data_IF_287868604784
#
_entry.id   IF_287868604784
#
_cell.length_a   1.000
_cell.length_b   1.000
_cell.length_c   1.000
_cell.angle_alpha   90.00
_cell.angle_beta   90.00
_cell.angle_gamma   90.00
#
_symmetry.space_group_name_H-M   'P 1'
#
loop_
_entity.id
_entity.type
_entity.pdbx_description
1 polymer ?
#
# COMPACT_ATOMS: atom_id res chain seq x y z
N UNK A 1 -8.21 -25.41 -6.44
CA UNK A 1 -7.09 -25.55 -5.54
C UNK A 1 -7.47 -24.48 -4.35
N UNK A 2 -7.18 -24.48 -3.30
CA UNK A 2 -7.17 -23.48 -2.37
C UNK A 2 -5.75 -23.58 -1.69
N UNK A 3 -5.26 -22.40 -1.90
CA UNK A 3 -3.63 -21.86 -0.93
C UNK A 3 -4.32 -21.56 0.24
N UNK A 4 -3.74 -22.31 1.26
CA UNK A 4 -3.73 -21.65 2.64
C UNK A 4 -2.37 -21.64 3.43
N UNK A 5 -1.66 -20.46 3.77
CA UNK A 5 -0.41 -20.51 4.17
C UNK A 5 -0.51 -20.29 5.82
N UNK A 6 0.29 -21.09 6.65
CA UNK A 6 0.67 -20.97 8.05
C UNK A 6 1.72 -20.12 8.43
N UNK A 7 1.09 -19.25 9.42
CA UNK A 7 3.01 -18.78 9.86
C UNK A 7 2.87 -18.80 11.18
N UNK A 8 3.56 -19.30 11.84
CA UNK A 8 3.80 -19.54 13.18
C UNK A 8 4.93 -18.56 13.70
N UNK A 9 4.12 -18.18 15.35
CA UNK A 9 5.06 -17.08 16.14
C UNK A 9 6.56 -17.23 16.53
N UNK A 10 7.84 -17.53 15.60
CA UNK A 10 8.94 -18.11 16.46
C UNK A 10 9.32 -17.20 18.20
N UNK A 11 9.07 -18.16 18.98
CA UNK A 11 9.39 -18.18 20.40
C UNK A 11 11.14 -17.44 20.53
N UNK A 12 12.08 -16.77 19.51
CA UNK A 12 13.20 -16.98 19.95
C UNK A 12 13.64 -15.15 19.16
N UNK A 13 13.20 -14.51 19.54
CA UNK A 13 14.44 -12.72 19.35
C UNK A 13 14.94 -12.54 20.58
N UNK A 14 16.11 -13.14 21.14
CA UNK A 14 16.77 -12.81 21.48
C UNK A 14 16.96 -11.09 21.93
N UNK A 15 16.32 -10.08 23.14
CA UNK A 15 16.20 -8.68 23.26
C UNK A 15 18.13 -8.73 23.61
N UNK A 16 18.70 -7.98 21.98
CA UNK A 16 19.49 -7.03 21.98
C UNK A 16 18.80 -5.89 21.91
N UNK A 17 18.99 -5.37 23.72
CA UNK A 17 18.30 -3.35 23.69
C UNK A 17 18.99 -2.97 22.63
N UNK A 18 18.63 -2.31 21.08
CA UNK A 18 19.30 -1.01 20.62
C UNK A 18 18.81 0.12 21.61
N UNK A 19 19.41 0.70 22.25
CA UNK A 19 19.30 1.81 23.20
C UNK A 19 18.42 2.75 21.88
N UNK A 20 17.56 3.49 22.40
CA UNK A 20 16.35 4.68 21.95
C UNK A 20 17.33 5.66 21.07
N UNK A 21 16.83 5.74 20.09
CA UNK A 21 17.00 6.80 19.07
C UNK A 21 15.17 7.26 18.86
N UNK A 22 14.80 8.14 19.77
CA UNK A 22 13.81 8.99 19.66
C UNK A 22 13.71 9.87 18.73
N UNK A 23 13.31 9.41 17.21
CA UNK A 23 13.16 9.90 16.40
C UNK A 23 11.66 10.14 16.50
N UNK A 24 10.97 11.50 16.42
CA UNK A 24 9.51 11.87 16.59
C UNK A 24 9.58 12.14 15.05
N UNK A 25 8.97 10.17 14.57
CA UNK A 25 8.24 10.90 12.97
C UNK A 25 6.82 11.60 12.96
N UNK A 26 7.43 12.64 13.18
CA UNK A 26 6.79 13.99 12.49
C UNK A 26 6.30 14.03 11.48
N UNK A 27 4.79 14.93 12.10
CA UNK A 27 4.07 15.36 10.72
C UNK A 27 4.14 15.94 9.31
N UNK A 28 5.30 15.18 8.73
CA UNK A 28 6.47 15.83 7.87
C UNK A 28 6.31 15.77 6.43
N UNK A 29 6.08 14.35 6.53
CA UNK A 29 6.05 13.62 4.76
C UNK A 29 4.45 14.19 4.32
N UNK A 30 3.21 14.73 4.77
CA UNK A 30 2.81 14.67 3.46
C UNK A 30 3.12 16.50 3.27
N UNK A 31 3.34 17.48 4.01
CA UNK A 31 4.08 18.78 3.84
C UNK A 31 5.24 18.60 2.69
N UNK A 32 6.23 17.64 3.12
CA UNK A 32 7.06 17.69 1.74
C UNK A 32 7.07 16.78 0.57
N UNK A 33 5.79 15.66 1.06
CA UNK A 33 5.39 16.00 -0.61
C UNK A 33 4.76 16.79 -1.42
N UNK A 34 4.04 17.52 -0.82
CA UNK A 34 3.12 18.67 -1.27
C UNK A 34 3.99 19.65 -1.77
N UNK A 35 5.16 19.68 -0.88
CA UNK A 35 6.19 21.02 -1.43
C UNK A 35 7.23 20.19 -2.84
N UNK A 36 7.27 19.31 -2.79
CA UNK A 36 7.79 18.58 -4.19
C UNK A 36 7.15 18.66 -5.39
N UNK A 37 5.40 18.57 -4.93
CA UNK A 37 4.37 18.09 -6.18
C UNK A 37 4.16 20.15 -6.61
N UNK A 38 4.34 21.05 -5.65
CA UNK A 38 4.61 22.11 -6.02
C UNK A 38 5.77 22.59 -6.89
N UNK A 39 7.43 22.48 -6.55
CA UNK A 39 8.33 22.14 -7.46
C UNK A 39 8.05 21.93 -8.37
N UNK A 40 7.74 21.07 -8.42
CA UNK A 40 7.74 20.16 -10.08
C UNK A 40 6.66 20.89 -11.06
N UNK A 41 5.52 21.54 -10.48
CA UNK A 41 4.63 22.16 -11.43
C UNK A 41 5.01 23.11 -11.50
N UNK A 42 5.70 23.79 -10.83
CA UNK A 42 6.22 25.38 -11.39
C UNK A 42 7.46 24.85 -11.97
N UNK A 43 8.48 24.27 -12.13
CA UNK A 43 9.70 23.77 -13.15
C UNK A 43 8.55 24.23 -14.71
N UNK A 44 6.82 23.31 -14.61
CA UNK A 44 6.61 23.38 -15.82
C UNK A 44 6.13 24.72 -16.13
N UNK A 45 5.74 25.17 -15.36
CA UNK A 45 5.41 26.22 -15.62
C UNK A 45 6.73 27.26 -15.91
N UNK A 46 7.14 27.25 -15.40
CA UNK A 46 8.43 27.91 -15.82
C UNK A 46 8.81 27.63 -17.35
N UNK A 47 8.99 26.43 -17.34
CA UNK A 47 9.63 26.40 -19.42
C UNK A 47 8.58 26.93 -20.15
N UNK A 48 7.27 26.51 -19.83
CA UNK A 48 5.89 27.23 -20.81
C UNK A 48 5.96 28.84 -20.50
N UNK A 49 6.13 29.46 -19.70
CA UNK A 49 6.18 30.75 -19.78
C UNK A 49 7.67 31.00 -20.51
N UNK A 50 8.48 30.33 -20.64
CA UNK A 50 9.94 30.92 -21.36
C UNK A 50 9.73 30.24 -22.96
N UNK A 51 8.57 29.79 -23.22
CA UNK A 51 8.37 29.37 -24.40
C UNK A 51 9.22 28.15 -25.13
N UNK A 52 9.45 27.06 -24.18
CA UNK A 52 10.16 25.96 -24.25
C UNK A 52 9.29 24.63 -24.05
N UNK A 53 9.52 24.02 -25.16
CA UNK A 53 8.67 22.57 -24.41
C UNK A 53 9.18 22.28 -23.30
N UNK A 54 7.97 21.66 -22.16
CA UNK A 54 8.67 21.01 -21.02
C UNK A 54 8.59 19.53 -21.03
N UNK A 55 9.96 19.24 -21.03
CA UNK A 55 10.91 17.81 -21.08
C UNK A 55 10.56 17.27 -19.46
N UNK A 56 10.06 15.88 -19.44
CA UNK A 56 9.94 15.62 -18.07
C UNK A 56 10.50 14.21 -17.75
N UNK A 57 11.36 13.59 -17.30
CA UNK A 57 12.22 12.29 -17.26
C UNK A 57 11.70 11.72 -15.99
N UNK A 58 11.02 10.44 -16.38
CA UNK A 58 10.68 9.33 -15.25
C UNK A 58 11.89 7.83 -15.67
N UNK A 59 12.10 7.89 -14.35
CA UNK A 59 12.78 6.48 -14.09
C UNK A 59 12.35 5.70 -14.33
N UNK A 60 12.57 4.57 -15.29
CA UNK A 60 12.07 3.34 -16.13
C UNK A 60 12.47 2.28 -15.14
N UNK A 61 11.82 1.66 -14.16
CA UNK A 61 12.07 0.76 -13.42
C UNK A 61 11.57 -0.72 -13.88
N UNK A 62 12.26 -2.04 -14.05
CA UNK A 62 11.60 -3.43 -14.28
C UNK A 62 11.04 -3.56 -13.19
N UNK A 63 10.19 -3.80 -13.85
CA UNK A 63 9.22 -4.50 -12.75
C UNK A 63 9.01 -5.96 -12.66
N UNK A 64 9.31 -6.64 -13.83
CA UNK A 64 9.56 -8.32 -14.08
C UNK A 64 10.78 -8.73 -14.82
N UNK A 65 11.11 -9.55 -14.93
CA UNK A 65 12.47 -10.32 -15.20
C UNK A 65 11.41 -11.38 -16.14
N UNK A 66 12.26 -10.96 -17.77
CA UNK A 66 10.94 -11.66 -18.96
C UNK A 66 12.12 -12.88 -19.61
N UNK A 67 13.18 -13.33 -18.62
CA UNK A 67 14.08 -14.34 -18.92
C UNK A 67 13.21 -15.56 -18.34
N UNK A 68 13.10 -16.68 -19.51
CA UNK A 68 12.28 -18.10 -19.88
C UNK A 68 13.04 -18.92 -19.16
N UNK A 69 14.72 -18.92 -19.06
CA UNK A 69 15.67 -19.88 -18.95
C UNK A 69 15.95 -20.19 -17.21
N UNK A 70 14.97 -19.89 -16.05
CA UNK A 70 15.28 -19.83 -14.95
C UNK A 70 16.11 -19.62 -13.68
N UNK A 71 17.31 -19.08 -14.87
CA UNK A 71 18.67 -18.97 -14.18
C UNK A 71 18.91 -17.07 -14.05
N UNK A 72 17.77 -16.40 -13.46
CA UNK A 72 18.05 -15.15 -14.17
C UNK A 72 18.06 -14.37 -12.35
N UNK A 73 19.42 -13.69 -12.09
CA UNK A 73 19.71 -13.42 -10.70
C UNK A 73 19.53 -11.62 -11.05
N UNK A 74 18.41 -11.44 -10.89
CA UNK A 74 17.31 -10.44 -11.50
C UNK A 74 17.11 -10.17 -10.29
N UNK A 75 17.77 -8.62 -9.77
CA UNK A 75 17.26 -7.99 -8.10
C UNK A 75 16.14 -6.90 -8.87
N UNK A 76 14.47 -7.13 -8.79
CA UNK A 76 13.86 -5.79 -8.65
C UNK A 76 13.94 -4.37 -8.16
N UNK A 77 14.43 -3.52 -9.14
CA UNK A 77 15.09 -2.09 -8.43
C UNK A 77 15.73 -1.95 -9.39
N UNK A 78 16.70 -2.43 -10.69
CA UNK A 78 17.41 -2.08 -11.27
C UNK A 78 16.85 -0.64 -12.55
N UNK A 79 17.39 0.10 -12.36
CA UNK A 79 17.41 1.64 -13.31
C UNK A 79 17.33 1.22 -14.41
N UNK A 80 16.86 0.79 -15.73
CA UNK A 80 16.24 0.34 -17.00
C UNK A 80 16.99 1.50 -17.65
N UNK A 81 16.74 2.86 -17.20
CA UNK A 81 16.89 3.89 -18.11
C UNK A 81 16.19 4.87 -17.88
N UNK A 82 16.32 6.06 -18.81
CA UNK A 82 15.21 7.58 -17.96
C UNK A 82 14.08 7.67 -19.44
N UNK A 83 13.27 7.82 -19.36
CA UNK A 83 11.94 8.43 -20.24
C UNK A 83 12.02 9.22 -20.17
N UNK A 84 11.89 10.47 -21.42
CA UNK A 84 11.41 11.46 -21.83
C UNK A 84 10.60 11.77 -22.14
N UNK A 85 9.50 12.45 -21.13
CA UNK A 85 8.33 12.81 -21.94
C UNK A 85 8.08 14.23 -22.19
N UNK A 86 7.64 14.71 -23.71
CA UNK A 86 7.67 15.61 -23.83
C UNK A 86 6.31 15.73 -24.80
N UNK A 87 5.69 17.43 -24.63
CA UNK A 87 4.68 17.70 -25.77
C UNK A 87 4.59 17.70 -27.23
N UNK A 88 5.62 17.21 -27.75
CA UNK A 88 6.14 17.10 -29.16
C UNK A 88 5.21 16.04 -29.87
N UNK A 89 4.77 15.13 -28.95
CA UNK A 89 4.06 13.86 -29.21
C UNK A 89 2.79 13.73 -28.80
N UNK A 90 1.90 13.84 -29.92
CA UNK A 90 0.15 13.43 -29.30
C UNK A 90 0.53 11.98 -27.87
N UNK A 91 0.65 10.88 -28.07
CA UNK A 91 1.11 10.45 -27.28
C UNK A 91 1.52 10.40 -25.60
N UNK A 92 2.47 10.74 -25.88
CA UNK A 92 3.01 11.73 -24.45
C UNK A 92 2.17 13.09 -23.84
N UNK A 93 1.36 13.88 -25.01
CA UNK A 93 0.86 14.60 -24.13
C UNK A 93 -0.36 14.01 -24.17
N UNK A 94 -1.12 13.13 -24.17
CA UNK A 94 -2.20 12.29 -23.64
C UNK A 94 -1.58 11.98 -22.01
N UNK A 95 -0.61 11.46 -22.04
CA UNK A 95 0.11 10.90 -20.92
C UNK A 95 1.01 11.92 -19.91
N UNK A 96 0.76 12.95 -20.15
CA UNK A 96 1.12 14.08 -19.26
C UNK A 96 0.20 14.69 -19.07
N UNK A 97 -1.20 14.44 -20.06
CA UNK A 97 -2.18 14.79 -19.17
C UNK A 97 -2.72 14.34 -18.14
N UNK A 98 -3.20 13.03 -18.23
CA UNK A 98 -3.28 11.84 -17.45
C UNK A 98 -2.26 12.15 -15.79
N UNK A 99 -1.20 12.33 -15.98
CA UNK A 99 0.31 12.41 -15.22
C UNK A 99 -0.87 13.71 -14.76
N UNK A 100 -0.71 14.76 -15.18
CA UNK A 100 -0.85 15.89 -14.16
C UNK A 100 -2.43 15.95 -13.48
N UNK A 101 -3.16 15.41 -13.77
CA UNK A 101 -4.93 15.39 -13.55
C UNK A 101 -4.68 14.49 -12.30
N UNK A 102 -4.25 13.19 -12.25
CA UNK A 102 -4.02 12.16 -11.17
C UNK A 102 -2.72 13.30 -9.94
N UNK A 103 -1.89 13.72 -10.14
CA UNK A 103 -0.95 14.52 -9.73
C UNK A 103 -1.90 16.11 -8.84
N UNK A 104 -2.90 16.28 -9.72
CA UNK A 104 -3.35 17.17 -9.11
C UNK A 104 -4.57 16.55 -7.60
N UNK A 105 -5.06 15.49 -7.92
CA UNK A 105 -6.06 14.80 -7.10
C UNK A 105 -5.44 14.63 -6.02
N UNK A 106 -3.95 13.76 -6.49
CA UNK A 106 -2.81 13.51 -5.29
C UNK A 106 -2.77 14.43 -4.29
N UNK A 107 -2.41 15.57 -4.80
CA UNK A 107 -2.14 17.24 -3.90
C UNK A 107 -3.12 17.55 -3.04
N UNK A 108 -4.41 17.53 -3.89
CA UNK A 108 -5.72 17.62 -3.20
C UNK A 108 -6.20 17.20 -1.88
N UNK A 109 -5.81 15.22 -2.13
CA UNK A 109 -6.06 14.27 -0.78
C UNK A 109 -5.00 14.64 0.13
N UNK A 110 -3.50 14.34 -0.41
CA UNK A 110 -2.36 14.88 1.11
C UNK A 110 -2.97 16.96 1.49
N UNK A 111 -3.38 17.23 0.63
CA UNK A 111 -3.79 19.00 1.35
C UNK A 111 -5.28 18.76 2.67
N UNK A 112 -6.24 17.89 2.06
CA UNK A 112 -7.46 17.66 2.65
C UNK A 112 -7.17 16.56 3.98
N UNK A 113 -5.59 16.19 4.39
CA UNK A 113 -5.65 14.81 4.65
C UNK A 113 -7.23 13.70 4.63
N UNK A 114 -7.20 13.57 3.27
CA UNK A 114 -8.08 12.71 2.90
C UNK A 114 -7.70 11.49 2.03
N UNK A 115 -8.38 10.55 2.02
CA UNK A 115 -8.07 9.24 1.66
C UNK A 115 -9.11 9.27 0.22
N UNK A 116 -8.37 7.81 -0.99
CA UNK A 116 -8.94 8.20 -2.26
C UNK A 116 -8.76 6.94 -2.66
N UNK A 117 -9.76 5.82 -2.91
CA UNK A 117 -9.72 4.71 -3.65
C UNK A 117 -8.64 4.92 -5.10
N UNK A 118 -8.12 3.76 -5.52
CA UNK A 118 -8.06 4.10 -7.31
C UNK A 118 -8.81 4.20 -7.95
N UNK A 119 -10.27 3.42 -7.53
CA UNK A 119 -11.79 3.38 -7.98
C UNK A 119 -12.14 4.67 -8.31
N UNK A 120 -12.13 5.42 -6.88
CA UNK A 120 -12.58 6.53 -7.02
C UNK A 120 -11.92 8.03 -7.55
N UNK A 121 -10.55 7.65 -7.85
CA UNK A 121 -9.69 8.95 -8.87
C UNK A 121 -10.02 8.05 -10.06
N UNK A 122 -10.34 6.66 -10.55
CA UNK A 122 -10.82 6.21 -11.81
C UNK A 122 -11.89 7.35 -12.31
N UNK A 123 -13.09 6.94 -11.31
CA UNK A 123 -14.36 7.54 -11.68
C UNK A 123 -14.06 9.56 -11.53
N UNK A 124 -13.31 10.05 -10.90
CA UNK A 124 -13.62 11.37 -11.25
C UNK A 124 -13.44 11.97 -12.74
N UNK A 125 -12.74 11.32 -13.84
CA UNK A 125 -12.53 11.54 -15.10
C UNK A 125 -12.16 10.49 -15.85
N UNK A 126 -13.97 9.60 -16.39
CA UNK A 126 -13.97 8.27 -16.80
C UNK A 126 -13.42 8.67 -18.25
N UNK A 127 -14.13 9.96 -19.07
CA UNK A 127 -13.57 10.24 -20.17
C UNK A 127 -12.09 10.35 -20.58
N UNK A 128 -11.51 10.58 -19.49
CA UNK A 128 -9.57 11.04 -19.71
C UNK A 128 -9.21 9.48 -19.48
N UNK A 129 -9.66 8.68 -18.63
CA UNK A 129 -8.60 7.96 -18.59
C UNK A 129 -9.12 6.51 -19.10
N UNK A 130 -10.25 6.47 -19.20
CA UNK A 130 -11.08 5.17 -20.03
C UNK A 130 -10.84 3.75 -19.16
N UNK A 131 -9.52 3.39 -19.13
CA UNK A 131 -9.20 2.19 -18.51
C UNK A 131 -8.69 2.52 -16.91
N UNK A 132 -8.82 1.61 -15.68
CA UNK A 132 -8.27 1.66 -14.47
C UNK A 132 -6.75 1.49 -14.39
N UNK A 133 -5.94 0.87 -15.56
CA UNK A 133 -4.86 0.55 -16.08
C UNK A 133 -3.97 2.02 -16.02
N UNK A 134 -4.63 3.03 -16.62
CA UNK A 134 -4.14 4.16 -17.04
C UNK A 134 -3.69 4.90 -15.69
N UNK A 135 -5.11 4.77 -14.52
CA UNK A 135 -4.88 5.59 -13.57
C UNK A 135 -3.56 5.05 -12.73
N UNK A 136 -3.68 3.46 -12.65
CA UNK A 136 -2.55 2.89 -11.69
C UNK A 136 -0.80 2.85 -12.00
N UNK A 137 -0.82 3.31 -13.75
CA UNK A 137 0.29 4.04 -14.52
C UNK A 137 0.70 5.25 -13.75
N UNK A 138 -0.14 5.76 -14.08
CA UNK A 138 0.11 7.29 -13.53
C UNK A 138 0.39 7.59 -11.76
N UNK A 139 -0.54 6.94 -11.13
CA UNK A 139 0.47 6.63 -9.79
C UNK A 139 1.77 6.10 -9.67
N UNK A 140 2.09 4.88 -10.28
CA UNK A 140 3.15 4.60 -9.94
C UNK A 140 4.50 5.43 -10.74
N UNK A 141 4.18 6.67 -12.12
CA UNK A 141 4.95 7.33 -12.37
C UNK A 141 5.15 8.64 -11.47
N UNK A 142 4.26 8.89 -10.72
CA UNK A 142 3.74 9.92 -9.61
C UNK A 142 4.84 9.56 -8.60
N UNK A 143 5.01 8.42 -8.15
CA UNK A 143 5.52 7.69 -6.67
C UNK A 143 7.29 7.74 -7.57
N UNK A 144 7.42 7.64 -8.22
CA UNK A 144 8.60 7.84 -8.87
C UNK A 144 9.15 9.41 -8.87
N UNK A 145 8.26 9.96 -9.81
CA UNK A 145 8.75 11.20 -10.10
C UNK A 145 9.11 11.83 -8.62
N UNK A 146 8.21 11.48 -7.44
CA UNK A 146 8.44 12.38 -6.21
C UNK A 146 9.44 11.31 -5.04
N UNK A 147 10.14 10.17 -5.81
CA UNK A 147 10.39 9.23 -4.38
C UNK A 147 9.70 8.74 -3.80
N UNK A 148 8.69 8.74 -3.60
CA UNK A 148 7.90 8.02 -2.69
C UNK A 148 7.07 6.92 -2.51
N UNK A 149 6.63 6.08 -1.80
CA UNK A 149 5.71 4.62 -1.42
C UNK A 149 4.27 5.25 -2.06
N UNK A 150 3.34 4.20 -2.63
CA UNK A 150 2.28 4.83 -2.47
C UNK A 150 1.04 5.23 -1.35
N UNK A 151 1.59 4.56 -0.35
CA UNK A 151 0.87 4.98 0.76
C UNK A 151 0.95 6.38 1.02
N UNK A 152 2.09 7.00 1.14
CA UNK A 152 2.53 8.15 0.85
C UNK A 152 1.13 9.03 0.35
N UNK A 153 0.78 8.64 -0.87
CA UNK A 153 0.15 9.80 -1.47
C UNK A 153 -1.45 9.84 -0.99
N UNK A 154 -1.96 9.18 -0.36
CA UNK A 154 -3.38 8.74 0.64
C UNK A 154 -4.61 8.21 -0.54
N UNK A 155 -3.74 7.32 -1.62
CA UNK A 155 -3.93 6.60 -2.64
C UNK A 155 -4.25 5.21 -2.01
N UNK A 156 -5.05 4.52 -0.96
CA UNK A 156 -5.62 3.54 -0.55
C UNK A 156 -6.11 2.16 -1.75
N UNK A 157 -5.50 1.03 -1.24
CA UNK A 157 -6.02 0.02 -2.65
C UNK A 157 -7.27 -0.31 -1.56
N UNK A 158 -8.26 -0.61 -2.13
CA UNK A 158 -9.98 -0.83 -1.35
C UNK A 158 -9.62 -2.57 -1.12
N UNK A 159 -9.29 -3.10 0.01
CA UNK A 159 -8.53 -3.73 1.05
C UNK A 159 -9.93 -4.61 1.07
N UNK A 160 -10.63 -5.10 0.91
CA UNK A 160 -11.73 -6.22 1.27
C UNK A 160 -11.22 -7.24 2.21
N UNK A 161 -10.17 -7.25 3.13
CA UNK A 161 -9.51 -8.37 4.23
C UNK A 161 -10.25 -8.38 5.11
N UNK A 162 -10.70 -9.46 5.19
CA UNK A 162 -11.04 -9.77 6.47
C UNK A 162 -10.06 -10.47 7.71
N UNK A 163 -10.48 -10.35 8.93
CA UNK A 163 -9.38 -10.83 10.08
C UNK A 163 -10.39 -11.06 11.15
N UNK A 164 -10.22 -12.45 11.87
CA UNK A 164 -11.27 -13.05 12.99
C UNK A 164 -9.85 -13.54 13.58
N UNK A 165 -10.66 -14.00 15.28
CA UNK A 165 -9.75 -14.62 15.70
C UNK A 165 -9.08 -14.22 17.22
N UNK A 166 -8.15 -14.20 17.94
CA UNK A 166 -7.34 -14.14 18.98
C UNK A 166 -6.75 -12.90 18.86
N UNK A 167 -7.11 -11.66 18.43
CA UNK A 167 -6.63 -10.45 18.54
C UNK A 167 -7.71 -9.44 19.32
N UNK A 168 -7.17 -8.00 19.24
CA UNK A 168 -7.23 -7.21 19.68
C UNK A 168 -6.62 -5.76 19.33
N UNK A 169 -6.90 -4.59 18.36
CA UNK A 169 -6.23 -3.58 17.97
C UNK A 169 -7.24 -2.17 18.61
N UNK A 170 -6.78 -1.15 18.21
CA UNK A 170 -7.48 -0.24 18.72
C UNK A 170 -7.21 0.68 16.83
N UNK A 171 -8.23 0.88 16.49
CA UNK A 171 -8.29 1.77 15.14
C UNK A 171 -8.88 3.17 14.99
N UNK A 172 -8.16 4.32 15.24
CA UNK A 172 -8.72 5.29 14.86
C UNK A 172 -9.20 5.82 16.46
N UNK A 173 -8.86 5.29 17.63
CA UNK A 173 -9.06 5.54 18.71
C UNK A 173 -10.61 4.47 18.84
N UNK A 174 -11.20 3.31 18.46
CA UNK A 174 -11.88 2.96 18.03
C UNK A 174 -11.50 1.75 18.80
N UNK A 175 -11.84 0.63 19.45
CA UNK A 175 -10.99 -0.79 20.21
C UNK A 175 -11.96 -1.66 19.53
N UNK A 176 -11.37 -2.68 18.97
CA UNK A 176 -11.98 -3.80 17.78
C UNK A 176 -11.22 -4.78 18.83
N UNK A 177 -12.22 -5.86 19.44
CA UNK A 177 -12.28 -6.87 20.07
C UNK A 177 -12.60 -7.99 19.87
N UNK A 178 -11.62 -8.88 18.71
CA UNK A 178 -12.36 -10.11 18.08
C UNK A 178 -11.64 -10.82 19.24
N UNK A 179 -11.06 -10.96 20.12
CA UNK A 179 -10.84 -12.34 21.61
C UNK A 179 -12.30 -12.23 21.95
N UNK A 180 -13.13 -11.46 22.19
CA UNK A 180 -14.60 -11.88 22.83
C UNK A 180 -15.43 -12.73 21.86
N UNK A 181 -15.10 -12.32 20.83
CA UNK A 181 -15.77 -13.93 20.10
C UNK A 181 -14.89 -13.68 18.72
N UNK A 182 -14.27 -14.89 18.47
CA UNK A 182 -12.95 -15.13 18.01
C UNK A 182 -13.23 -15.60 16.13
N UNK A 183 -14.37 -16.12 16.13
CA UNK A 183 -15.47 -16.30 14.56
C UNK A 183 -15.93 -14.96 13.99
N UNK A 184 -16.24 -14.21 14.54
CA UNK A 184 -16.82 -12.48 13.96
C UNK A 184 -15.50 -12.43 13.22
N UNK A 185 -15.85 -12.20 11.76
CA UNK A 185 -15.39 -11.27 10.85
C UNK A 185 -15.41 -9.87 11.16
N UNK A 186 -13.83 -9.42 11.01
CA UNK A 186 -13.80 -7.52 10.87
C UNK A 186 -13.21 -7.02 9.78
N UNK A 187 -13.11 -6.28 9.41
CA UNK A 187 -12.75 -5.60 8.53
C UNK A 187 -11.27 -5.60 8.36
N UNK A 188 -10.31 -5.06 7.64
CA UNK A 188 -8.72 -5.21 8.13
C UNK A 188 -8.60 -3.63 8.16
N UNK A 189 -7.90 -2.93 8.51
CA UNK A 189 -8.03 -1.55 8.64
C UNK A 189 -6.76 -1.21 7.21
N UNK A 190 -7.53 -0.49 6.66
CA UNK A 190 -7.10 -0.29 5.36
C UNK A 190 -5.75 0.76 5.42
N UNK A 191 -5.94 1.66 6.79
CA UNK A 191 -4.69 2.47 7.55
C UNK A 191 -3.98 1.87 8.46
N UNK A 192 -2.94 1.17 8.10
CA UNK A 192 -1.94 0.61 9.27
C UNK A 192 -1.44 1.39 10.09
N UNK A 193 -1.25 2.59 9.64
CA UNK A 193 -0.47 3.67 10.93
C UNK A 193 -1.74 4.25 11.56
N UNK A 194 -2.89 4.06 11.63
CA UNK A 194 -3.90 4.19 12.69
C UNK A 194 -4.53 3.28 13.51
N UNK A 195 -3.74 2.21 13.60
CA UNK A 195 -3.93 0.58 14.39
C UNK A 195 -2.77 0.75 15.49
N UNK A 196 -3.05 0.85 16.80
CA UNK A 196 -2.25 1.06 17.67
C UNK A 196 -2.97 -0.18 18.15
N UNK A 197 -2.04 -0.39 19.71
CA UNK A 197 -2.71 -1.08 20.96
C UNK A 197 -2.78 -2.61 20.60
N UNK A 198 -1.76 -3.39 19.71
CA UNK A 198 -2.40 -4.85 18.71
C UNK A 198 -2.18 -5.57 19.89
N UNK A 199 -3.04 -6.30 20.48
CA UNK A 199 -2.67 -7.40 21.37
C UNK A 199 -3.59 -8.59 21.07
N UNK A 200 -2.97 -9.60 21.06
CA UNK A 200 -3.08 -11.24 20.42
C UNK A 200 -2.21 -12.45 21.59
N UNK A 201 -3.25 -13.53 21.25
CA UNK A 201 -2.56 -14.78 22.03
C UNK A 201 -3.04 -15.97 21.62
N UNK A 202 -2.82 -15.12 20.12
CA UNK A 202 -3.08 -16.96 18.68
C UNK A 202 -1.62 -17.37 19.10
N UNK A 203 -1.72 -18.75 18.81
CA UNK A 203 -0.52 -19.42 18.57
C UNK A 203 0.40 -19.55 16.86
N UNK A 204 -1.06 -18.84 16.41
CA UNK A 204 -0.41 -18.75 14.97
C UNK A 204 -1.11 -17.91 14.30
N UNK A 205 -0.71 -17.51 12.94
CA UNK A 205 -1.66 -16.95 11.36
C UNK A 205 -2.03 -17.74 10.31
N UNK A 206 -3.20 -17.81 10.24
CA UNK A 206 -3.31 -18.36 9.06
C UNK A 206 -3.82 -17.41 7.66
N UNK A 207 -3.42 -18.06 7.10
CA UNK A 207 -3.97 -16.68 6.00
C UNK A 207 -3.93 -17.73 4.79
N UNK A 208 -5.62 -16.87 4.41
CA UNK A 208 -6.51 -17.29 3.54
C UNK A 208 -6.95 -16.88 2.42
N UNK A 209 -6.59 -17.52 0.93
CA UNK A 209 -6.78 -16.52 -0.19
C UNK A 209 -8.67 -16.02 -0.46
N UNK A 210 -9.26 -16.99 -0.36
CA UNK A 210 -10.70 -16.96 -0.46
C UNK A 210 -11.82 -16.56 0.36
N UNK A 211 -12.52 -15.64 0.55
CA UNK A 211 -13.29 -15.32 1.13
C UNK A 211 -14.16 -16.42 1.55
N UNK A 212 -14.91 -16.91 0.36
CA UNK A 212 -15.87 -18.02 0.89
C UNK A 212 -14.94 -19.20 2.02
N UNK A 213 -13.79 -19.53 1.79
CA UNK A 213 -12.74 -20.29 2.66
C UNK A 213 -12.74 -19.78 4.55
N UNK A 214 -12.89 -18.00 4.01
CA UNK A 214 -12.70 -17.58 5.82
C UNK A 214 -13.90 -17.63 5.94
N UNK A 215 -15.02 -17.84 5.43
CA UNK A 215 -16.80 -17.52 5.83
C UNK A 215 -16.48 -18.58 6.60
N UNK A 216 -16.39 -20.28 5.73
CA UNK A 216 -16.30 -21.37 6.16
C UNK A 216 -15.53 -21.73 7.77
N UNK A 217 -14.55 -21.12 7.76
CA UNK A 217 -13.84 -21.22 8.68
C UNK A 217 -14.32 -20.85 10.27
N UNK A 218 -15.01 -19.47 9.93
CA UNK A 218 -15.98 -18.66 10.51
C UNK A 218 -17.07 -19.59 11.29
N UNK A 219 -17.67 -19.98 10.52
CA UNK A 219 -19.00 -21.05 11.05
C UNK A 219 -18.37 -22.19 11.53
N UNK A 220 -17.67 -22.59 11.22
CA UNK A 220 -16.78 -24.24 12.07
C UNK A 220 -16.09 -23.40 13.61
N UNK A 221 -16.07 -22.29 13.88
CA UNK A 221 -15.49 -22.17 15.10
C UNK A 221 -13.88 -22.33 14.83
N UNK A 222 -13.27 -22.24 13.95
CA UNK A 222 -11.74 -23.26 14.04
C UNK A 222 -11.13 -22.05 14.89
N UNK A 223 -11.17 -20.90 14.84
CA UNK A 223 -10.21 -20.05 15.53
C UNK A 223 -10.18 -20.17 16.70
N UNK A 224 -10.90 -20.70 17.59
CA UNK A 224 -11.27 -21.04 19.35
C UNK A 224 -10.97 -22.56 19.59
N UNK A 225 -11.24 -23.07 18.78
CA UNK A 225 -10.74 -24.36 18.76
C UNK A 225 -8.88 -24.73 18.57
N UNK A 226 -8.72 -24.00 17.47
CA UNK A 226 -7.24 -23.95 17.17
C UNK A 226 -6.37 -22.60 17.98
N UNK A 227 -7.00 -21.90 18.67
CA UNK A 227 -6.01 -20.57 19.47
C UNK A 227 -5.38 -19.68 18.25
N UNK A 228 -5.88 -19.30 16.81
CA UNK A 228 -5.51 -18.64 15.94
C UNK A 228 -6.24 -17.48 15.33
N UNK A 229 -5.44 -16.97 15.03
CA UNK A 229 -6.13 -15.45 13.83
C UNK A 229 -5.98 -16.00 12.28
N UNK A 230 -7.23 -15.77 11.75
CA UNK A 230 -7.38 -15.81 10.20
C UNK A 230 -7.81 -14.64 9.92
N UNK A 231 -6.98 -14.54 8.41
CA UNK A 231 -6.69 -13.40 7.69
C UNK A 231 -7.34 -13.51 6.34
N UNK A 232 -7.83 -12.97 5.49
CA UNK A 232 -8.13 -12.83 4.09
C UNK A 232 -6.81 -12.06 3.32
N UNK A 233 -6.70 -12.67 2.42
CA UNK A 233 -5.38 -12.29 1.52
C UNK A 233 -6.64 -12.45 0.09
N UNK A 234 -6.86 -11.70 -0.35
CA UNK A 234 -7.01 -11.47 -2.00
C UNK A 234 -5.67 -11.21 -2.72
N UNK A 235 -5.42 -12.52 -3.74
CA UNK A 235 -3.89 -12.18 -4.19
C UNK A 235 -3.46 -11.07 -5.09
N UNK A 236 -4.39 -10.01 -5.36
CA UNK A 236 -3.86 -8.54 -5.39
C UNK A 236 -3.36 -7.59 -4.31
N UNK A 237 -3.91 -8.03 -2.47
CA UNK A 237 -2.82 -7.51 -1.75
C UNK A 237 -1.60 -8.24 -1.82
N UNK A 238 -1.54 -9.69 -1.84
CA UNK A 238 -0.61 -10.27 -1.93
C UNK A 238 0.96 -10.11 -1.92
N UNK A 239 0.62 -9.35 -3.17
CA UNK A 239 1.42 -8.07 -3.94
C UNK A 239 2.04 -6.97 -3.37
N UNK A 240 0.74 -6.79 -2.56
CA UNK A 240 0.83 -4.94 -2.55
C UNK A 240 0.71 -4.64 -1.08
N UNK A 241 2.02 -4.97 0.09
CA UNK A 241 2.52 -3.84 0.85
C UNK A 241 1.59 -3.84 2.01
N UNK A 242 -0.13 -3.73 1.87
CA UNK A 242 -0.50 -3.62 3.56
C UNK A 242 -0.95 -4.59 3.75
N UNK A 243 -1.42 -5.34 3.84
CA UNK A 243 -1.20 -6.78 4.56
C UNK A 243 0.00 -7.32 4.78
N UNK A 244 1.02 -7.20 4.09
CA UNK A 244 2.72 -7.50 4.41
C UNK A 244 3.21 -6.61 5.32
N UNK A 245 2.74 -5.11 5.37
CA UNK A 245 2.97 -4.23 6.57
C UNK A 245 2.27 -4.36 7.87
N UNK A 246 0.83 -4.68 7.45
CA UNK A 246 0.11 -5.20 8.55
C UNK A 246 0.82 -6.54 9.65
N UNK A 247 0.90 -7.51 8.71
CA UNK A 247 1.74 -8.71 8.93
C UNK A 247 2.93 -8.25 9.85
N UNK A 248 3.80 -7.66 9.09
CA UNK A 248 5.25 -7.51 9.70
C UNK A 248 4.99 -6.47 10.93
N UNK A 249 4.55 -5.40 10.89
CA UNK A 249 4.39 -4.40 12.08
C UNK A 249 3.83 -5.76 13.57
N UNK A 250 2.82 -6.71 13.01
CA UNK A 250 2.54 -7.51 13.86
C UNK A 250 3.51 -8.74 14.14
N UNK A 251 4.24 -9.09 13.26
CA UNK A 251 4.82 -10.48 13.54
C UNK A 251 6.91 -10.05 13.95
N UNK A 252 7.19 -8.38 13.47
CA UNK A 252 8.13 -7.80 13.92
C UNK A 252 8.59 -6.88 15.36
N UNK A 253 7.28 -6.35 15.25
CA UNK A 253 7.59 -5.20 16.72
C UNK A 253 7.50 -6.18 17.69
N UNK A 254 7.14 -7.17 17.59
CA UNK A 254 7.10 -8.25 19.10
C UNK A 254 6.12 -7.44 20.45
N UNK A 255 4.91 -6.49 19.81
CA UNK A 255 4.05 -6.13 20.67
C UNK A 255 3.17 -6.38 20.94
N UNK A 256 2.46 -8.11 20.61
CA UNK A 256 1.45 -8.67 20.41
C UNK A 256 2.11 -10.31 21.93
N UNK A 257 3.23 -10.16 22.37
CA UNK A 257 3.57 -10.78 23.34
C UNK A 257 3.80 -9.61 24.36
N UNK A 258 2.52 -10.29 25.14
CA UNK A 258 2.07 -9.92 26.81
C UNK A 258 1.51 -11.19 27.07
#
# INVERSE_FOLDING_TARGET
SYKARIYQFSNNVNLQREEKMEGKRSNTQPLTLVRKIKGFTRSIVEDLARGRAPLIYIDRFRNYCTDTSGNCSCSSGLLTGKEAISLKRECHARRLDVLLRVLVIVQQLLQENRHGSKRDIYYMHPTVFKEQSVVDRAINDICILLQCSRHNLNVVSVGNGLVMGWLRYVESGRKINCIGNPHTAYPIPVLVEEVDDIISVAQYVLVVEKESVFQRLANDQFCKRNRCIVITVRIFCFLRISTHTWLHNFFLTGKGLS
#
